data_IF_559354291636
#
_entry.id   IF_559354291636
#
_cell.length_a   1.000
_cell.length_b   1.000
_cell.length_c   1.000
_cell.angle_alpha   90.00
_cell.angle_beta   90.00
_cell.angle_gamma   90.00
#
_symmetry.space_group_name_H-M   'P 1'
#
loop_
_entity.id
_entity.type
_entity.pdbx_description
1 polymer ?
#
# COMPACT_ATOMS: atom_id res chain seq x y z
N UNK A 1 -22.22 -37.67 -41.69
CA UNK A 1 -20.96 -36.68 -41.49
C UNK A 1 -20.16 -37.12 -40.20
N UNK A 2 -19.34 -38.62 -40.09
CA UNK A 2 -17.88 -38.52 -40.40
C UNK A 2 -17.13 -37.77 -39.50
N UNK A 3 -15.90 -38.19 -38.66
CA UNK A 3 -15.46 -39.63 -38.76
C UNK A 3 -14.62 -39.40 -37.13
N UNK A 4 -14.82 -40.71 -36.42
CA UNK A 4 -13.71 -40.87 -35.17
C UNK A 4 -12.24 -41.03 -36.10
N UNK A 5 -11.42 -40.50 -35.55
CA UNK A 5 -9.84 -41.29 -36.24
C UNK A 5 -9.15 -42.00 -34.84
N UNK A 6 -9.22 -43.45 -35.08
CA UNK A 6 -8.57 -44.53 -34.43
C UNK A 6 -7.61 -45.27 -35.16
N UNK A 7 -5.87 -44.72 -34.47
CA UNK A 7 -4.87 -45.49 -34.82
C UNK A 7 -4.07 -45.71 -33.69
N UNK A 8 -3.86 -46.47 -32.87
CA UNK A 8 -3.37 -48.12 -33.58
C UNK A 8 -2.18 -49.08 -33.29
N UNK A 9 -1.59 -49.03 -31.96
CA UNK A 9 -0.48 -50.22 -31.97
C UNK A 9 0.85 -49.40 -31.92
N UNK A 10 1.78 -50.10 -30.68
CA UNK A 10 2.11 -51.13 -30.87
C UNK A 10 2.70 -51.81 -29.63
N UNK A 11 2.75 -52.56 -28.85
CA UNK A 11 3.08 -53.34 -27.49
C UNK A 11 4.91 -53.40 -27.74
N UNK A 12 5.61 -53.31 -27.40
CA UNK A 12 6.56 -54.48 -27.17
C UNK A 12 7.06 -54.93 -25.15
N UNK A 13 6.96 -56.02 -24.96
CA UNK A 13 6.69 -56.61 -24.18
C UNK A 13 8.70 -56.77 -24.06
N UNK A 14 8.99 -56.83 -22.44
CA UNK A 14 9.19 -57.64 -21.69
C UNK A 14 9.50 -57.67 -20.00
N UNK A 15 9.42 -58.41 -19.10
CA UNK A 15 9.61 -58.70 -17.45
C UNK A 15 9.59 -57.95 -16.43
N UNK A 16 8.63 -58.11 -16.18
CA UNK A 16 9.24 -58.45 -14.49
C UNK A 16 8.39 -57.42 -13.32
N UNK A 17 7.62 -58.80 -12.28
CA UNK A 17 8.01 -58.06 -10.86
C UNK A 17 6.84 -57.35 -10.07
N UNK A 18 5.66 -57.89 -9.38
CA UNK A 18 5.55 -57.57 -8.02
C UNK A 18 3.85 -56.88 -8.45
N UNK A 19 2.97 -56.99 -7.92
CA UNK A 19 1.68 -56.76 -7.83
C UNK A 19 2.10 -55.41 -6.48
N UNK A 20 1.44 -54.60 -6.31
CA UNK A 20 1.21 -53.41 -5.30
C UNK A 20 0.19 -52.88 -5.43
N UNK A 21 -1.13 -53.33 -4.88
CA UNK A 21 -2.29 -52.90 -5.21
C UNK A 21 -2.17 -51.85 -3.81
N UNK A 22 -2.64 -50.28 -4.90
CA UNK A 22 -2.55 -49.22 -3.85
C UNK A 22 -4.02 -49.01 -4.04
N UNK A 23 -4.61 -49.04 -2.93
CA UNK A 23 -5.61 -48.36 -2.21
C UNK A 23 -5.65 -47.25 -1.81
N UNK A 24 -5.41 -45.86 -2.62
CA UNK A 24 -5.50 -44.61 -1.82
C UNK A 24 -7.13 -44.32 -1.72
N UNK A 25 -7.85 -44.48 -0.53
CA UNK A 25 -9.02 -43.30 -0.82
C UNK A 25 -9.12 -42.01 -0.72
N UNK A 26 -9.97 -41.64 -1.30
CA UNK A 26 -10.72 -40.48 -1.21
C UNK A 26 -9.98 -39.33 -0.06
N UNK A 27 -9.14 -38.27 -0.32
CA UNK A 27 -9.57 -37.54 0.48
C UNK A 27 -9.53 -36.08 -0.30
N UNK A 28 -10.44 -35.02 -0.14
CA UNK A 28 -10.68 -34.12 -0.84
C UNK A 28 -10.43 -32.98 -0.05
N UNK A 29 -9.11 -32.68 -0.80
CA UNK A 29 -8.29 -31.75 -0.18
C UNK A 29 -8.53 -30.43 -0.78
N UNK A 30 -10.05 -29.58 -0.09
CA UNK A 30 -9.89 -28.50 -0.57
C UNK A 30 -9.46 -27.47 -0.06
N UNK A 31 -8.41 -27.34 -0.27
CA UNK A 31 -7.65 -26.26 0.69
C UNK A 31 -9.36 -24.77 1.03
N UNK A 32 -9.70 -25.30 2.08
CA UNK A 32 -10.69 -23.70 2.22
C UNK A 32 -9.55 -22.45 2.17
N UNK A 33 -10.43 -21.68 0.76
CA UNK A 33 -10.39 -20.59 0.09
C UNK A 33 -11.21 -19.74 1.89
N UNK A 34 -10.06 -19.21 3.03
CA UNK A 34 -10.29 -18.87 3.98
C UNK A 34 -11.20 -17.34 3.12
N UNK A 35 -12.43 -17.39 2.57
CA UNK A 35 -13.72 -16.35 2.46
C UNK A 35 -13.06 -15.08 3.58
N UNK A 36 -12.77 -14.44 3.25
CA UNK A 36 -12.81 -13.31 4.25
C UNK A 36 -13.55 -13.09 4.80
N UNK A 37 -14.61 -13.72 5.58
CA UNK A 37 -15.86 -13.40 6.01
C UNK A 37 -15.67 -12.00 6.95
N UNK A 38 -16.50 -10.97 5.91
CA UNK A 38 -16.16 -9.57 6.33
C UNK A 38 -16.94 -9.15 7.89
N UNK A 39 -17.85 -10.71 8.14
CA UNK A 39 -18.15 -10.40 9.72
C UNK A 39 -17.13 -10.51 11.10
N UNK A 40 -16.28 -10.78 10.33
CA UNK A 40 -15.41 -10.82 11.45
C UNK A 40 -14.06 -10.21 11.75
N UNK A 41 -13.44 -9.40 11.29
CA UNK A 41 -12.78 -8.27 10.67
C UNK A 41 -13.40 -7.40 11.88
N UNK A 42 -13.08 -7.18 12.97
CA UNK A 42 -12.91 -6.50 14.30
C UNK A 42 -11.87 -5.42 13.86
N UNK A 43 -11.88 -4.05 14.06
CA UNK A 43 -11.65 -2.67 13.50
C UNK A 43 -10.64 -3.03 15.02
N UNK A 44 -9.48 -2.80 14.26
CA UNK A 44 -8.82 -2.10 15.93
C UNK A 44 -9.23 -1.04 16.61
N UNK A 45 -8.75 -0.80 17.65
CA UNK A 45 -8.90 0.47 18.74
C UNK A 45 -7.64 1.08 18.64
N UNK A 46 -7.61 2.21 18.49
CA UNK A 46 -6.71 2.99 19.26
C UNK A 46 -6.78 4.58 19.08
N UNK A 47 -6.14 4.78 19.96
CA UNK A 47 -5.81 6.40 20.64
C UNK A 47 -5.65 6.81 19.55
N UNK A 48 -6.26 8.34 19.01
CA UNK A 48 -6.35 9.40 18.10
C UNK A 48 -4.75 10.09 18.32
N UNK A 49 -4.66 10.29 19.34
CA UNK A 49 -3.34 11.43 19.49
C UNK A 49 -2.25 10.71 19.59
N UNK A 50 -2.44 9.05 19.84
CA UNK A 50 -1.29 8.46 19.32
C UNK A 50 -0.64 8.36 18.32
N UNK A 51 -2.32 8.41 17.32
CA UNK A 51 -1.70 7.81 15.29
C UNK A 51 -1.52 9.35 15.07
N UNK A 52 -1.76 10.42 15.48
CA UNK A 52 -1.33 11.46 15.10
C UNK A 52 0.01 11.80 15.48
N UNK A 53 0.87 11.74 16.64
CA UNK A 53 1.58 11.81 17.22
C UNK A 53 2.67 10.62 16.19
N UNK A 54 2.65 9.96 15.60
CA UNK A 54 2.99 8.62 15.18
C UNK A 54 3.31 9.23 13.45
N UNK A 55 1.73 10.00 12.77
CA UNK A 55 2.21 10.81 11.48
C UNK A 55 3.00 11.99 11.52
N UNK A 56 3.03 12.74 12.60
CA UNK A 56 4.25 13.65 12.58
C UNK A 56 4.97 13.24 12.93
N UNK A 57 5.52 12.28 13.42
CA UNK A 57 7.16 11.57 13.41
C UNK A 57 7.63 11.05 11.88
N UNK A 58 6.63 10.23 11.53
CA UNK A 58 7.10 9.85 9.85
C UNK A 58 7.06 10.63 8.97
N UNK A 59 5.69 12.11 9.32
CA UNK A 59 6.06 13.31 8.17
C UNK A 59 7.43 13.75 7.90
N UNK A 60 8.10 14.41 9.39
CA UNK A 60 9.33 14.75 9.73
C UNK A 60 10.49 14.01 9.21
N UNK A 61 10.22 12.74 9.19
CA UNK A 61 11.33 11.40 9.23
C UNK A 61 11.49 11.62 7.54
N UNK A 62 10.08 11.68 6.59
CA UNK A 62 10.23 11.93 5.15
C UNK A 62 10.58 12.79 4.82
N UNK A 63 10.26 14.30 5.27
CA UNK A 63 10.90 15.44 4.93
C UNK A 63 11.94 15.87 5.26
N UNK A 64 12.57 15.11 6.38
CA UNK A 64 14.16 15.54 6.65
C UNK A 64 15.21 14.48 5.12
N UNK A 65 14.83 13.67 4.83
CA UNK A 65 15.08 12.70 3.81
C UNK A 65 14.86 13.32 2.74
N UNK A 66 13.95 14.36 2.33
CA UNK A 66 14.11 15.12 1.12
C UNK A 66 14.94 16.24 0.64
N UNK A 67 15.54 16.64 -0.37
CA UNK A 67 16.94 17.39 -0.43
C UNK A 67 16.44 18.49 -0.71
N UNK A 68 15.32 19.03 -0.32
CA UNK A 68 14.63 20.06 -0.66
C UNK A 68 13.53 20.63 0.26
N UNK A 69 13.15 21.70 0.51
CA UNK A 69 11.66 21.99 1.17
C UNK A 69 10.97 21.95 0.37
N UNK A 70 9.54 21.33 1.37
CA UNK A 70 8.26 21.25 0.84
C UNK A 70 7.43 22.44 0.67
N UNK A 71 6.98 22.66 -0.26
CA UNK A 71 5.59 23.89 -0.50
C UNK A 71 4.54 23.66 0.26
N UNK A 72 4.01 22.53 1.12
CA UNK A 72 3.40 22.66 2.19
C UNK A 72 4.00 22.97 3.60
N UNK A 73 3.60 23.99 4.13
CA UNK A 73 4.31 24.46 5.47
C UNK A 73 3.71 24.30 5.93
N UNK A 74 4.31 22.90 7.39
CA UNK A 74 4.03 22.84 8.68
C UNK A 74 2.94 21.41 8.10
N UNK A 75 3.18 20.49 7.27
CA UNK A 75 2.10 19.05 7.62
C UNK A 75 1.72 18.62 8.34
N UNK A 76 0.25 18.81 8.28
CA UNK A 76 -0.50 18.56 10.04
C UNK A 76 -0.97 16.84 9.29
N UNK A 77 -0.90 16.09 10.53
CA UNK A 77 -2.33 15.33 10.08
C UNK A 77 -3.98 15.63 10.12
N UNK A 78 -4.40 15.28 8.92
CA UNK A 78 -6.07 15.43 9.18
C UNK A 78 -7.01 14.40 9.30
N UNK A 79 -7.57 14.24 10.26
CA UNK A 79 -8.53 12.97 10.96
C UNK A 79 -9.67 13.12 10.39
N UNK A 80 -10.23 12.36 9.84
CA UNK A 80 -11.72 12.33 9.49
C UNK A 80 -12.90 11.06 9.83
N UNK A 81 -13.88 11.14 9.94
CA UNK A 81 -14.75 9.92 9.92
C UNK A 81 -14.05 8.44 8.88
N UNK A 82 -13.99 7.49 8.86
CA UNK A 82 -13.86 6.44 8.05
C UNK A 82 -14.90 5.83 7.93
N UNK A 83 -15.31 5.62 6.71
CA UNK A 83 -16.74 4.56 6.07
C UNK A 83 -16.51 3.82 5.85
N UNK A 84 -16.26 2.59 6.47
CA UNK A 84 -15.87 1.23 6.10
C UNK A 84 -16.82 0.39 5.23
N UNK A 85 -17.80 0.75 5.36
CA UNK A 85 -18.80 0.22 5.22
C UNK A 85 -19.37 -1.38 5.89
N UNK A 86 -18.71 -1.13 6.86
CA UNK A 86 -18.95 -2.27 8.17
C UNK A 86 -20.25 -1.81 9.20
N UNK A 87 -21.07 -1.49 9.08
CA UNK A 87 -22.20 -0.82 10.11
C UNK A 87 -21.58 0.27 11.02
N UNK A 88 -20.86 1.24 10.38
CA UNK A 88 -20.13 1.93 11.32
C UNK A 88 -20.25 3.52 11.20
N UNK A 89 -21.67 3.40 11.39
CA UNK A 89 -22.22 4.74 10.93
C UNK A 89 -21.49 6.14 12.14
N UNK A 90 -21.40 6.83 11.53
CA UNK A 90 -20.79 8.46 12.18
C UNK A 90 -21.51 8.23 13.72
N UNK A 91 -21.03 7.99 14.77
CA UNK A 91 -21.17 8.42 15.64
C UNK A 91 -20.26 9.37 16.48
N UNK A 92 -20.88 10.35 17.25
CA UNK A 92 -19.89 11.21 18.10
C UNK A 92 -19.37 10.66 19.42
N UNK A 93 -18.51 10.49 19.96
CA UNK A 93 -17.64 10.70 21.05
C UNK A 93 -16.75 11.31 21.79
N UNK A 94 -16.68 11.72 22.86
CA UNK A 94 -16.03 12.55 23.41
C UNK A 94 -14.44 12.23 22.80
N UNK A 95 -14.03 13.27 22.91
CA UNK A 95 -12.50 13.27 22.79
C UNK A 95 -11.50 12.79 23.79
N UNK A 96 -10.49 11.84 23.59
CA UNK A 96 -9.81 11.70 24.33
C UNK A 96 -9.03 12.62 25.02
N UNK A 97 -8.73 12.62 26.70
CA UNK A 97 -7.66 13.60 27.05
C UNK A 97 -6.55 13.76 26.55
N UNK A 98 -5.68 14.85 26.57
CA UNK A 98 -4.65 15.63 25.83
C UNK A 98 -4.47 14.89 24.13
N UNK A 99 -5.89 14.69 23.66
CA UNK A 99 -5.31 14.36 22.28
C UNK A 99 -5.39 15.77 21.31
N UNK A 100 -4.65 16.79 20.89
CA UNK A 100 -4.55 17.94 20.44
C UNK A 100 -5.35 17.85 19.19
N UNK A 101 -6.04 16.63 18.74
CA UNK A 101 -6.66 17.21 17.19
C UNK A 101 -8.30 17.08 17.38
N UNK A 102 -8.70 16.67 18.96
CA UNK A 102 -9.97 16.82 19.25
C UNK A 102 -11.03 15.20 18.29
N UNK A 103 -10.31 14.27 18.30
CA UNK A 103 -11.10 13.83 16.98
C UNK A 103 -12.69 13.16 18.04
N UNK A 104 -13.53 13.50 17.03
CA UNK A 104 -14.77 12.97 17.87
C UNK A 104 -15.06 12.02 17.34
N UNK A 105 -15.00 11.27 16.44
CA UNK A 105 -15.60 10.08 15.37
C UNK A 105 -15.53 8.89 16.12
N UNK A 106 -15.89 8.25 16.28
CA UNK A 106 -16.80 6.61 16.86
C UNK A 106 -15.30 5.73 15.75
N UNK A 107 -15.29 5.85 14.60
CA UNK A 107 -14.04 5.28 13.71
C UNK A 107 -13.67 6.37 13.21
N UNK A 108 -12.17 6.34 12.76
CA UNK A 108 -11.66 7.78 12.24
C UNK A 108 -10.64 7.18 11.51
N UNK A 109 -10.13 7.77 10.57
CA UNK A 109 -8.48 8.01 9.61
C UNK A 109 -7.67 8.74 9.77
N UNK A 110 -6.82 8.86 9.64
CA UNK A 110 -5.52 9.94 9.55
C UNK A 110 -4.96 10.30 8.69
N UNK A 111 -5.13 10.77 8.06
CA UNK A 111 -4.61 11.47 6.52
C UNK A 111 -3.08 12.47 6.27
N UNK A 112 -1.96 12.43 5.27
CA UNK A 112 -1.48 13.78 5.39
C UNK A 112 -0.85 13.70 3.97
N UNK A 113 -0.94 14.94 3.39
CA UNK A 113 0.06 15.40 1.72
C UNK A 113 1.54 16.59 2.28
N UNK A 114 2.39 15.76 1.69
CA UNK A 114 3.89 16.67 1.47
C UNK A 114 3.47 16.88 -0.20
N UNK A 115 4.14 18.12 -0.33
CA UNK A 115 4.50 18.60 -1.62
C UNK A 115 5.62 19.00 -2.00
N UNK A 116 6.37 19.08 -3.13
CA UNK A 116 7.58 19.36 -3.77
C UNK A 116 7.32 20.38 -5.52
N UNK A 117 7.58 21.28 -5.52
CA UNK A 117 7.30 21.63 -6.91
C UNK A 117 8.93 21.47 -7.20
N UNK A 118 8.57 20.39 -8.59
CA UNK A 118 9.91 20.74 -9.65
C UNK A 118 9.42 21.17 -10.86
N UNK A 119 10.54 21.63 -11.64
CA UNK A 119 10.51 21.87 -13.02
C UNK A 119 10.41 21.25 -13.78
N UNK A 120 10.64 19.59 -14.09
CA UNK A 120 10.51 18.92 -14.84
C UNK A 120 10.41 16.99 -14.88
N UNK A 121 9.96 16.00 -15.50
CA UNK A 121 9.78 14.94 -15.10
C UNK A 121 11.45 14.36 -14.55
N UNK A 122 12.01 15.13 -15.21
CA UNK A 122 13.42 14.49 -14.88
C UNK A 122 13.85 14.72 -13.23
N UNK A 123 14.07 15.57 -13.29
CA UNK A 123 13.77 16.55 -11.39
C UNK A 123 13.06 15.61 -10.41
N UNK A 124 11.47 14.83 -11.02
CA UNK A 124 10.79 14.23 -10.07
C UNK A 124 11.13 13.04 -9.63
N UNK A 125 11.95 12.38 -11.11
CA UNK A 125 12.33 11.42 -10.62
C UNK A 125 13.58 11.22 -9.96
N UNK A 126 14.33 12.00 -10.00
CA UNK A 126 15.74 12.31 -8.94
C UNK A 126 15.62 12.59 -7.95
N UNK A 127 14.10 13.55 -7.05
CA UNK A 127 14.03 13.75 -5.78
C UNK A 127 13.22 12.05 -5.10
N UNK A 128 12.24 11.47 -6.34
CA UNK A 128 11.70 10.11 -5.57
C UNK A 128 12.57 9.58 -5.77
N UNK A 129 13.48 9.11 -6.16
CA UNK A 129 14.90 8.10 -6.27
C UNK A 129 15.73 8.63 -5.29
N UNK A 130 15.95 9.48 -4.64
CA UNK A 130 16.86 9.51 -3.66
C UNK A 130 16.35 9.46 -2.33
N UNK A 131 14.72 9.88 -2.08
CA UNK A 131 13.94 9.51 -0.96
C UNK A 131 13.41 8.06 -0.95
N UNK A 132 13.82 7.57 -1.72
CA UNK A 132 13.65 5.40 -1.74
C UNK A 132 14.93 5.41 -1.13
N UNK A 133 15.87 5.94 -1.48
CA UNK A 133 16.90 5.47 -1.37
C UNK A 133 17.88 5.66 -0.23
N UNK A 134 17.07 7.01 0.67
CA UNK A 134 17.50 7.53 2.06
C UNK A 134 16.86 6.62 3.47
N UNK A 135 15.45 6.21 2.50
CA UNK A 135 14.65 5.82 3.83
C UNK A 135 15.35 4.04 3.77
N UNK A 136 15.77 3.66 2.55
CA UNK A 136 16.01 2.47 2.73
C UNK A 136 17.18 2.56 3.71
N UNK A 137 18.09 3.38 3.35
CA UNK A 137 19.01 3.44 4.24
C UNK A 137 18.89 4.08 5.66
N UNK A 138 17.97 4.63 5.96
CA UNK A 138 17.58 4.99 6.93
C UNK A 138 17.31 3.73 8.05
N UNK A 139 16.51 2.66 7.62
CA UNK A 139 16.05 1.72 7.58
C UNK A 139 14.76 1.71 8.49
N UNK A 140 13.83 0.50 8.71
CA UNK A 140 13.00 0.29 9.12
C UNK A 140 11.25 0.82 8.50
N UNK A 141 11.57 0.55 6.88
CA UNK A 141 11.13 1.09 6.01
C UNK A 141 10.31 -0.59 5.39
N UNK A 142 9.74 -0.88 5.64
CA UNK A 142 8.76 -1.91 4.21
C UNK A 142 8.45 -0.77 2.84
N UNK A 143 9.88 -0.97 1.68
CA UNK A 143 9.75 -0.67 0.61
C UNK A 143 9.02 -1.18 -0.51
N UNK A 144 8.33 -0.78 -1.34
CA UNK A 144 8.09 -1.36 -2.79
C UNK A 144 8.05 -0.34 -3.74
N UNK A 145 8.88 -0.35 -5.01
CA UNK A 145 8.91 0.52 -6.36
C UNK A 145 7.37 0.13 -6.77
N UNK A 146 6.83 0.99 -7.34
CA UNK A 146 5.44 0.62 -7.66
C UNK A 146 5.28 0.20 -9.75
N UNK A 147 6.66 1.62 -10.32
CA UNK A 147 6.91 1.16 -11.36
C UNK A 147 8.34 1.26 -11.56
N UNK A 148 9.00 1.01 -12.15
CA UNK A 148 10.45 0.86 -13.02
C UNK A 148 10.33 0.43 -14.69
N UNK A 149 9.64 0.75 -15.00
CA UNK A 149 9.36 0.58 -16.27
C UNK A 149 9.00 1.88 -17.17
N UNK A 150 10.08 2.22 -17.95
CA UNK A 150 10.03 2.79 -18.69
C UNK A 150 9.28 2.68 -20.24
N UNK A 151 8.93 3.18 -21.29
CA UNK A 151 9.00 3.27 -22.65
C UNK A 151 9.48 3.97 -23.79
N UNK A 152 10.34 3.79 -24.13
CA UNK A 152 11.23 4.91 -24.91
C UNK A 152 11.25 4.17 -26.41
N UNK A 153 10.81 4.93 -27.40
CA UNK A 153 10.81 4.06 -28.76
C UNK A 153 10.41 2.65 -29.37
N UNK A 154 8.85 2.89 -28.01
CA UNK A 154 8.66 1.68 -28.21
C UNK A 154 9.16 0.44 -27.41
N UNK A 155 10.50 0.94 -26.68
CA UNK A 155 11.22 -0.73 -25.95
C UNK A 155 11.07 -0.24 -24.94
N UNK A 156 10.36 -1.17 -24.27
CA UNK A 156 10.53 -1.06 -22.70
C UNK A 156 11.86 -1.31 -21.94
N UNK A 157 12.41 -0.09 -20.83
CA UNK A 157 13.61 -0.53 -20.26
C UNK A 157 13.09 -0.64 -18.48
N UNK A 158 14.04 -1.28 -18.00
CA UNK A 158 13.88 -1.12 -16.82
C UNK A 158 14.83 0.00 -16.38
N UNK A 159 14.05 1.09 -15.42
CA UNK A 159 14.59 1.63 -14.77
C UNK A 159 15.39 1.65 -13.14
N UNK A 160 16.80 2.12 -12.74
CA UNK A 160 17.49 1.57 -11.93
C UNK A 160 16.55 2.61 -10.63
N UNK A 161 16.17 3.90 -11.17
CA UNK A 161 15.35 4.84 -9.95
C UNK A 161 14.02 5.04 -10.26
N UNK A 162 13.13 4.69 -9.07
CA UNK A 162 11.56 4.51 -9.27
C UNK A 162 11.05 5.70 -9.31
N UNK A 163 10.13 5.87 -10.47
CA UNK A 163 8.93 7.07 -10.85
C UNK A 163 8.16 7.01 -9.36
N UNK A 164 7.26 5.99 -8.85
CA UNK A 164 6.53 5.99 -7.69
C UNK A 164 7.22 4.93 -7.08
N UNK A 165 6.61 5.17 -5.21
CA UNK A 165 6.85 4.26 -4.62
C UNK A 165 5.61 4.32 -3.91
N UNK A 166 5.76 2.97 -2.93
CA UNK A 166 4.88 2.88 -1.56
C UNK A 166 5.96 2.56 -0.64
N UNK A 167 5.67 3.05 0.74
CA UNK A 167 6.40 2.56 1.84
C UNK A 167 5.67 2.45 3.35
N UNK A 168 6.04 1.55 4.37
CA UNK A 168 5.20 1.57 5.44
C UNK A 168 6.11 1.26 6.38
N UNK A 169 5.97 1.90 7.57
CA UNK A 169 6.36 2.18 8.72
C UNK A 169 5.37 2.60 10.04
N UNK A 170 5.52 1.52 11.25
CA UNK A 170 4.89 2.39 12.30
C UNK A 170 3.51 1.93 12.31
N UNK A 171 2.92 0.90 11.23
CA UNK A 171 1.39 1.38 10.98
C UNK A 171 0.82 2.99 9.67
N UNK A 172 1.77 3.32 9.54
CA UNK A 172 1.79 4.74 8.59
C UNK A 172 2.26 3.80 6.94
N UNK A 173 1.46 4.13 6.12
CA UNK A 173 1.22 3.88 4.87
C UNK A 173 1.87 5.14 3.85
N UNK A 174 2.96 4.97 3.23
CA UNK A 174 3.42 6.56 2.30
C UNK A 174 3.60 5.95 1.05
N UNK A 175 2.70 6.78 -0.16
CA UNK A 175 2.65 7.20 -1.63
C UNK A 175 3.41 8.10 -1.81
N UNK A 176 4.40 8.11 -2.40
CA UNK A 176 5.07 9.13 -3.53
C UNK A 176 4.76 8.83 -4.89
N UNK A 177 4.40 9.77 -5.23
CA UNK A 177 4.35 9.98 -6.89
C UNK A 177 4.53 11.47 -7.63
N UNK A 178 4.43 11.16 -8.48
CA UNK A 178 5.11 12.24 -9.53
C UNK A 178 3.15 12.68 -9.58
N UNK A 179 2.86 14.07 -10.20
CA UNK A 179 2.05 14.76 -10.22
C UNK A 179 2.20 15.88 -11.25
N UNK A 180 0.97 15.72 -12.66
CA UNK A 180 1.72 16.85 -13.65
C UNK A 180 0.73 18.36 -13.02
N UNK A 181 0.06 18.27 -12.08
CA UNK A 181 -0.64 19.35 -11.60
C UNK A 181 -0.25 19.49 -10.08
N UNK A 182 0.13 20.76 -9.52
CA UNK A 182 0.78 20.70 -8.08
C UNK A 182 -0.89 21.73 -7.73
N UNK A 183 -1.01 21.42 -6.80
CA UNK A 183 -2.61 21.89 -5.93
C UNK A 183 -3.25 23.31 -6.34
N UNK A 184 -3.94 23.71 -6.68
CA UNK A 184 -4.55 24.14 -7.08
C UNK A 184 -4.36 25.47 -8.47
N UNK A 185 -3.81 24.49 -9.25
CA UNK A 185 -3.61 24.75 -10.83
C UNK A 185 -2.09 25.75 -11.00
N UNK A 186 -1.33 25.28 -10.11
CA UNK A 186 0.16 26.04 -10.26
C UNK A 186 0.38 25.17 -11.05
N UNK A 187 1.00 26.20 -12.38
CA UNK A 187 2.04 25.12 -13.66
C UNK A 187 3.11 24.23 -13.11
N UNK A 188 3.50 23.46 -13.40
CA UNK A 188 4.69 22.58 -12.95
C UNK A 188 4.50 21.54 -12.68
N UNK A 189 5.15 20.43 -12.39
CA UNK A 189 5.41 19.48 -12.08
C UNK A 189 5.26 19.23 -10.66
N UNK A 190 4.74 18.38 -9.59
CA UNK A 190 5.02 18.40 -7.96
C UNK A 190 5.12 16.69 -7.50
N UNK A 191 6.14 16.94 -6.59
CA UNK A 191 6.29 15.32 -6.11
C UNK A 191 5.02 15.40 -4.87
N UNK A 192 3.98 14.32 -5.33
CA UNK A 192 3.44 14.67 -4.02
C UNK A 192 3.55 13.30 -2.94
N UNK A 193 3.84 13.42 -1.67
CA UNK A 193 3.28 12.09 -1.02
C UNK A 193 2.52 12.26 -0.06
N UNK A 194 1.78 11.63 -0.12
CA UNK A 194 0.21 10.71 0.82
C UNK A 194 0.94 10.18 2.00
N UNK A 195 0.03 10.73 3.01
CA UNK A 195 0.54 9.63 4.30
C UNK A 195 -0.90 9.09 4.65
N UNK A 196 -1.00 7.77 5.05
CA UNK A 196 -2.35 6.84 5.71
C UNK A 196 -1.93 6.56 6.72
N UNK A 197 -2.83 6.51 7.61
CA UNK A 197 -2.80 5.63 8.90
C UNK A 197 -3.40 4.76 9.31
N UNK A 198 -5.10 4.16 7.85
CA UNK A 198 -6.03 3.78 7.73
C UNK A 198 -7.06 3.96 9.04
N UNK A 199 -7.69 2.94 8.58
CA UNK A 199 -8.62 3.17 9.91
C UNK A 199 -9.11 2.75 11.19
N UNK A 200 -9.14 3.22 12.20
CA UNK A 200 -9.40 2.69 13.45
C UNK A 200 -10.54 3.16 13.99
N UNK A 201 -10.92 2.45 15.10
CA UNK A 201 -11.96 2.49 15.90
C UNK A 201 -11.49 3.55 17.41
N UNK A 202 -12.15 4.34 17.58
CA UNK A 202 -11.95 4.95 18.68
C UNK A 202 -12.19 4.58 19.94
N UNK A 203 -11.04 4.56 21.44
CA UNK A 203 -11.29 3.69 21.95
C UNK A 203 -12.66 4.12 23.11
N UNK A 204 -13.16 4.88 22.75
CA UNK A 204 -14.72 5.29 23.80
C UNK A 204 -15.62 5.39 22.69
N UNK A 205 -15.86 4.70 21.85
CA UNK A 205 -16.75 4.17 20.69
C UNK A 205 -17.37 2.87 21.32
#
# INVERSE_FOLDING_TARGET
>A
MMRCAKVGRTLRSRRGVVRIAVLVACAASIPLSAACDPATTTMEKRNPGDVGRTMVAIIKEVANNVPREPVTRDPQPYFGFCDTGLDNRRKRVPPMPGDPWQVGFNVYDATAGLYYSVKSHEESMAVIGTLYYRLEGVGGWNLKKDSNVGEVDGKRYERESPTNFRGAKNGVDVSVSENPAGPAGAPGFVVSIRFDAGCYKHPRA
#
